data_IF_084451309145
#
_entry.id   IF_084451309145
#
_cell.length_a   1.000
_cell.length_b   1.000
_cell.length_c   1.000
_cell.angle_alpha   90.00
_cell.angle_beta   90.00
_cell.angle_gamma   90.00
#
_symmetry.space_group_name_H-M   'P 1'
#
loop_
_entity.id
_entity.type
_entity.pdbx_description
1 polymer ?
#
# COMPACT_ATOMS: atom_id res chain seq x y z
N UNK A 1 -7.88 27.21 -34.83
CA UNK A 1 -7.25 27.88 -34.67
C UNK A 1 -6.85 28.07 -33.42
N UNK A 2 -5.26 27.62 -32.45
CA UNK A 2 -5.27 27.29 -31.69
C UNK A 2 -5.58 28.36 -30.27
N UNK A 3 -6.35 28.98 -29.15
CA UNK A 3 -5.52 29.32 -28.10
C UNK A 3 -4.72 28.68 -27.33
N UNK A 4 -3.75 29.01 -27.83
CA UNK A 4 -2.11 27.86 -26.65
C UNK A 4 -2.49 28.97 -25.64
N UNK A 5 -2.93 28.28 -24.29
CA UNK A 5 -2.77 28.79 -22.45
C UNK A 5 -1.00 28.73 -22.12
N UNK A 6 -0.14 29.25 -22.66
CA UNK A 6 0.83 29.58 -21.79
C UNK A 6 0.68 28.96 -20.57
N UNK A 7 0.65 27.45 -20.19
CA UNK A 7 1.33 27.23 -18.44
C UNK A 7 2.41 28.00 -18.25
N UNK A 8 2.09 29.10 -17.57
CA UNK A 8 3.48 29.92 -16.72
C UNK A 8 3.69 29.20 -15.47
N UNK A 9 4.80 28.55 -15.28
CA UNK A 9 5.27 27.83 -14.19
C UNK A 9 6.00 28.70 -13.21
N UNK A 10 5.75 29.75 -13.04
CA UNK A 10 5.89 30.81 -11.62
C UNK A 10 5.16 30.16 -10.40
N UNK A 11 5.91 29.42 -9.67
CA UNK A 11 5.59 28.38 -8.27
C UNK A 11 5.70 29.86 -7.37
N UNK A 12 5.55 30.65 -7.32
CA UNK A 12 5.43 31.89 -6.52
C UNK A 12 4.07 32.03 -5.55
N UNK A 13 3.17 31.32 -7.19
CA UNK A 13 2.00 31.76 -7.20
C UNK A 13 0.44 30.38 -6.51
N UNK A 14 0.75 29.58 -6.02
CA UNK A 14 -0.37 28.45 -5.46
C UNK A 14 -0.59 29.32 -4.06
N UNK A 15 -1.30 30.39 -4.31
CA UNK A 15 -2.45 31.04 -3.28
C UNK A 15 -3.37 29.94 -3.68
N UNK A 16 -3.57 28.70 -2.88
CA UNK A 16 -4.49 28.10 -3.72
C UNK A 16 -5.97 28.95 -2.68
N UNK A 17 -6.60 29.69 -3.48
CA UNK A 17 -7.41 29.90 -3.21
C UNK A 17 -8.27 29.46 -2.47
N UNK A 18 -8.25 29.13 -1.52
CA UNK A 18 -9.07 28.41 -0.19
C UNK A 18 -10.58 28.27 -0.95
N UNK A 19 -10.80 27.10 -1.25
CA UNK A 19 -12.64 26.76 -1.34
C UNK A 19 -12.68 27.27 -0.32
N UNK A 20 -13.72 27.85 0.10
CA UNK A 20 -14.07 28.25 1.43
C UNK A 20 -15.12 27.23 1.99
N UNK A 21 -14.63 26.50 3.18
CA UNK A 21 -14.79 25.27 3.34
C UNK A 21 -15.96 25.62 4.48
N UNK A 22 -17.13 25.16 3.67
CA UNK A 22 -18.36 25.22 4.21
C UNK A 22 -17.96 24.50 5.35
N UNK A 23 -18.20 25.18 6.29
CA UNK A 23 -18.14 24.37 8.02
C UNK A 23 -18.90 22.98 8.02
N UNK A 24 -18.32 21.85 7.77
CA UNK A 24 -18.69 20.72 7.69
C UNK A 24 -19.54 20.34 8.84
N UNK A 25 -20.92 20.46 8.98
CA UNK A 25 -22.04 20.26 9.88
C UNK A 25 -22.00 19.38 10.88
N UNK A 26 -21.41 19.57 12.44
CA UNK A 26 -20.71 18.48 13.32
C UNK A 26 -21.45 17.22 13.32
N UNK A 27 -22.60 17.05 12.66
CA UNK A 27 -22.66 15.21 12.36
C UNK A 27 -21.84 14.71 11.26
N UNK A 28 -21.52 15.33 10.22
CA UNK A 28 -21.36 15.08 9.10
C UNK A 28 -19.41 14.63 9.70
N UNK A 29 -19.09 15.59 10.62
CA UNK A 29 -17.65 15.47 11.00
C UNK A 29 -17.37 14.33 11.53
N UNK A 30 -18.83 14.19 12.39
CA UNK A 30 -18.33 12.72 13.43
C UNK A 30 -18.36 11.41 12.57
N UNK A 31 -19.51 11.63 11.53
CA UNK A 31 -19.57 10.25 10.48
C UNK A 31 -18.34 10.12 9.58
N UNK A 32 -17.41 11.14 9.48
CA UNK A 32 -16.42 11.15 8.67
C UNK A 32 -15.44 10.10 9.54
N UNK A 33 -15.41 10.94 10.79
CA UNK A 33 -14.31 10.45 11.53
C UNK A 33 -14.53 9.00 11.92
N UNK A 34 -15.70 8.11 12.48
CA UNK A 34 -16.14 6.90 12.21
C UNK A 34 -16.22 6.16 11.40
N UNK A 35 -16.39 6.55 10.12
CA UNK A 35 -15.95 6.00 8.89
C UNK A 35 -14.23 5.54 8.44
N UNK A 36 -13.22 6.60 9.54
CA UNK A 36 -11.97 6.52 8.87
C UNK A 36 -11.54 5.35 9.81
N UNK A 37 -11.56 5.83 11.26
CA UNK A 37 -11.20 5.12 12.32
C UNK A 37 -11.71 3.47 12.12
N UNK A 38 -13.01 2.99 11.48
CA UNK A 38 -13.46 1.58 11.70
C UNK A 38 -12.73 1.04 10.36
N UNK A 39 -12.45 1.91 9.47
CA UNK A 39 -11.88 1.58 7.96
C UNK A 39 -10.30 0.71 8.68
N UNK A 40 -9.97 2.35 9.34
CA UNK A 40 -8.60 1.38 9.77
C UNK A 40 -8.37 0.66 10.80
N UNK A 41 -9.18 0.51 11.82
CA UNK A 41 -9.69 -0.74 12.55
C UNK A 41 -9.58 -2.12 11.45
N UNK A 42 -10.49 -2.17 10.53
CA UNK A 42 -10.19 -3.08 9.59
C UNK A 42 -9.39 -3.27 8.95
N UNK A 43 -8.73 -2.82 8.39
CA UNK A 43 -7.46 -3.19 7.36
C UNK A 43 -6.20 -3.37 8.45
N UNK A 44 -5.86 -2.81 9.73
CA UNK A 44 -4.88 -2.49 10.60
C UNK A 44 -4.88 -3.25 11.57
N UNK A 45 -6.16 -3.37 12.30
CA UNK A 45 -6.15 -4.17 13.92
C UNK A 45 -6.49 -5.41 13.46
N UNK A 46 -7.88 -5.84 12.65
CA UNK A 46 -8.54 -7.15 11.85
C UNK A 46 -7.95 -7.59 10.99
N UNK A 47 -6.82 -7.14 10.36
CA UNK A 47 -6.04 -7.82 9.33
C UNK A 47 -5.97 -9.05 8.99
N UNK A 48 -5.34 -9.57 10.49
CA UNK A 48 -5.24 -11.34 11.10
C UNK A 48 -6.04 -11.96 10.88
N UNK A 49 -7.77 -11.77 10.69
CA UNK A 49 -8.56 -11.77 11.09
C UNK A 49 -9.58 -12.56 9.78
N UNK A 50 -9.78 -13.79 9.11
CA UNK A 50 -10.83 -13.79 7.86
C UNK A 50 -10.73 -15.20 8.00
N UNK A 51 -11.25 -15.92 7.06
CA UNK A 51 -11.43 -17.48 6.70
C UNK A 51 -10.54 -17.87 5.47
N UNK A 52 -9.88 -18.82 5.57
CA UNK A 52 -9.38 -19.76 4.43
C UNK A 52 -10.13 -20.39 3.41
N UNK A 53 -10.53 -20.24 2.53
CA UNK A 53 -11.28 -20.61 1.37
C UNK A 53 -10.38 -21.44 0.23
N UNK A 54 -10.90 -22.13 -0.53
CA UNK A 54 -10.36 -22.80 -1.49
C UNK A 54 -9.43 -23.62 -1.51
N UNK A 55 -9.22 -24.60 -0.70
CA UNK A 55 -8.43 -25.51 0.15
C UNK A 55 -6.98 -25.13 0.95
N UNK A 56 -7.61 -23.95 1.68
CA UNK A 56 -6.55 -23.47 2.67
C UNK A 56 -5.92 -22.00 2.19
N UNK A 57 -5.85 -21.97 0.45
CA UNK A 57 -4.55 -21.04 -0.02
C UNK A 57 -5.03 -19.69 0.06
N UNK A 58 -6.28 -19.50 0.26
CA UNK A 58 -7.08 -17.64 -0.26
C UNK A 58 -7.13 -17.45 0.87
N UNK A 59 -7.26 -16.39 1.15
CA UNK A 59 -7.61 -15.67 2.78
C UNK A 59 -9.36 -14.97 2.36
N UNK A 60 -10.06 -14.84 2.98
CA UNK A 60 -11.12 -14.41 2.42
C UNK A 60 -11.24 -13.21 4.15
N UNK A 61 -10.82 -11.79 4.11
CA UNK A 61 -10.75 -11.41 4.81
C UNK A 61 -11.70 -10.49 5.98
N UNK A 62 -11.89 -10.75 7.21
CA UNK A 62 -13.39 -9.65 7.75
C UNK A 62 -13.20 -8.31 7.26
N UNK A 63 -11.87 -7.50 6.53
CA UNK A 63 -12.35 -6.54 6.21
C UNK A 63 -12.84 -6.46 4.73
N UNK A 64 -12.92 -7.47 4.25
CA UNK A 64 -14.04 -7.17 2.97
C UNK A 64 -15.15 -6.84 2.99
N UNK A 65 -16.08 -7.90 4.42
CA UNK A 65 -17.62 -7.42 4.24
C UNK A 65 -17.94 -6.38 5.14
N UNK A 66 -16.78 -5.87 5.94
CA UNK A 66 -16.80 -4.67 6.89
C UNK A 66 -16.50 -3.87 5.68
N UNK A 67 -15.67 -3.04 4.95
CA UNK A 67 -15.75 -2.67 4.09
C UNK A 67 -17.06 -2.06 3.49
N UNK A 68 -17.00 -3.08 2.72
CA UNK A 68 -18.25 -3.26 1.52
C UNK A 68 -19.80 -2.36 2.69
N UNK A 69 -20.01 -3.16 3.88
CA UNK A 69 -21.46 -2.60 4.75
C UNK A 69 -20.70 -0.93 4.93
N UNK A 70 -19.61 -0.72 5.11
CA UNK A 70 -19.15 0.81 5.32
C UNK A 70 -19.39 1.82 4.16
N UNK A 71 -18.89 1.31 3.35
CA UNK A 71 -18.85 2.29 1.86
C UNK A 71 -20.64 2.15 1.50
N UNK A 72 -21.12 0.99 1.99
CA UNK A 72 -22.96 1.43 1.04
C UNK A 72 -23.56 2.17 2.03
N UNK A 73 -23.38 1.95 3.41
CA UNK A 73 -23.31 3.38 5.16
C UNK A 73 -23.04 4.58 4.28
N UNK A 74 -21.77 4.71 3.89
CA UNK A 74 -21.53 6.13 3.68
C UNK A 74 -22.08 6.72 2.66
N UNK A 75 -22.29 5.87 1.36
CA UNK A 75 -23.61 5.98 0.67
C UNK A 75 -24.60 6.56 0.91
N UNK A 76 -25.18 5.90 1.45
CA UNK A 76 -26.96 5.79 1.31
C UNK A 76 -27.03 6.90 2.63
N UNK A 77 -25.83 7.33 3.39
CA UNK A 77 -26.19 8.05 4.42
C UNK A 77 -25.87 10.08 3.82
N UNK A 78 -25.91 9.75 2.31
CA UNK A 78 -25.02 11.00 1.32
C UNK A 78 -24.13 11.56 1.45
N UNK A 79 -23.37 11.29 1.90
CA UNK A 79 -21.89 12.11 2.36
C UNK A 79 -20.87 10.88 1.25
N UNK A 80 -20.78 10.41 0.09
CA UNK A 80 -20.14 9.59 -0.58
C UNK A 80 -21.24 9.63 -1.78
N UNK A 81 -20.27 9.67 -3.17
CA UNK A 81 -21.04 9.00 -4.59
C UNK A 81 -20.16 8.43 -5.36
N UNK A 82 -21.00 7.07 -6.03
CA UNK A 82 -19.80 6.91 -7.44
C UNK A 82 -19.40 7.51 -8.37
N UNK A 83 -18.08 7.27 -8.62
CA UNK A 83 -17.46 8.51 -9.50
C UNK A 83 -17.82 7.41 -11.04
N UNK A 84 -18.70 8.59 -11.86
CA UNK A 84 -18.96 7.77 -13.44
C UNK A 84 -17.72 7.97 -14.27
N UNK A 85 -16.66 8.48 -13.95
CA UNK A 85 -15.10 8.58 -14.51
C UNK A 85 -14.64 7.37 -14.35
N UNK A 86 -14.23 7.16 -13.02
CA UNK A 86 -13.74 5.77 -12.61
C UNK A 86 -14.56 4.38 -13.22
N UNK A 87 -15.81 4.66 -12.49
CA UNK A 87 -16.75 3.28 -13.73
C UNK A 87 -16.47 2.98 -15.00
N UNK A 88 -16.33 3.98 -15.77
CA UNK A 88 -15.99 3.59 -17.25
C UNK A 88 -15.29 2.61 -17.25
N UNK A 89 -13.85 3.41 -16.71
CA UNK A 89 -12.53 2.16 -16.72
C UNK A 89 -12.27 1.13 -16.07
N UNK A 90 -13.07 1.21 -14.87
CA UNK A 90 -13.48 -0.22 -14.80
C UNK A 90 -14.08 -1.14 -15.20
N UNK A 91 -15.60 -0.93 -16.15
CA UNK A 91 -15.97 -1.05 -16.60
C UNK A 91 -15.22 -2.18 -17.96
N UNK A 92 -14.81 -1.01 -18.45
CA UNK A 92 -13.17 -1.13 -19.46
C UNK A 92 -12.27 -2.54 -19.22
N UNK A 93 -12.11 -2.61 -18.18
CA UNK A 93 -11.48 -3.24 -16.80
C UNK A 93 -11.78 -4.85 -17.40
N UNK A 94 -13.49 -4.39 -16.62
CA UNK A 94 -14.14 -5.46 -16.74
C UNK A 94 -14.74 -6.64 -17.92
N UNK A 95 -14.82 -5.82 -19.14
CA UNK A 95 -14.89 -6.39 -20.53
C UNK A 95 -13.16 -7.29 -20.59
N UNK A 96 -12.69 -6.22 -20.40
CA UNK A 96 -10.97 -7.08 -20.33
C UNK A 96 -11.02 -8.74 -20.18
N UNK A 97 -11.79 -8.60 -18.46
CA UNK A 97 -11.15 -9.81 -17.71
C UNK A 97 -12.30 -10.47 -18.50
N UNK A 98 -13.50 -10.16 -19.16
CA UNK A 98 -14.67 -11.25 -19.09
C UNK A 98 -14.20 -11.76 -20.93
N UNK A 99 -13.61 -10.49 -21.92
CA UNK A 99 -12.65 -11.30 -22.36
C UNK A 99 -11.90 -12.53 -22.40
N UNK A 100 -11.00 -11.87 -21.90
CA UNK A 100 -9.82 -13.01 -21.10
C UNK A 100 -10.47 -14.61 -20.66
N UNK A 101 -11.68 -14.12 -19.82
CA UNK A 101 -12.17 -15.80 -19.33
C UNK A 101 -12.88 -16.07 -20.28
N UNK A 102 -13.64 -15.47 -21.36
CA UNK A 102 -14.12 -15.91 -22.48
C UNK A 102 -13.52 -16.97 -23.39
N UNK A 103 -11.95 -16.48 -23.77
CA UNK A 103 -11.31 -16.77 -24.65
C UNK A 103 -10.32 -18.07 -23.99
N UNK A 104 -10.32 -18.42 -22.28
CA UNK A 104 -9.79 -19.33 -21.63
C UNK A 104 -10.74 -20.51 -21.60
N UNK A 105 -11.66 -19.92 -21.48
CA UNK A 105 -12.93 -21.06 -21.72
C UNK A 105 -12.46 -21.97 -22.66
N UNK A 106 -12.51 -20.73 -23.96
CA UNK A 106 -12.96 -21.22 -25.48
C UNK A 106 -11.41 -22.44 -26.03
N UNK A 107 -10.05 -21.98 -25.29
CA UNK A 107 -9.25 -22.58 -25.79
C UNK A 107 -8.19 -22.57 -24.68
N UNK A 108 -8.51 -23.71 -23.85
CA UNK A 108 -7.71 -23.94 -22.33
C UNK A 108 -6.12 -24.37 -22.72
N UNK A 109 -5.62 -24.04 -22.30
CA UNK A 109 -4.47 -24.27 -21.81
C UNK A 109 -3.58 -25.34 -20.62
N UNK A 110 -3.30 -26.32 -20.78
CA UNK A 110 -2.41 -27.45 -19.61
C UNK A 110 -1.90 -27.12 -19.32
N UNK A 111 -1.41 -25.82 -19.36
CA UNK A 111 -0.17 -25.33 -18.11
C UNK A 111 -0.96 -24.38 -16.69
N UNK A 112 -2.18 -23.79 -17.16
CA UNK A 112 -2.83 -23.37 -16.42
C UNK A 112 -4.05 -24.04 -15.76
N UNK A 113 -4.86 -23.38 -14.53
CA UNK A 113 -6.28 -23.68 -14.32
C UNK A 113 -6.79 -22.26 -14.16
N UNK A 114 -8.34 -22.22 -14.53
CA UNK A 114 -8.96 -21.21 -14.38
C UNK A 114 -9.50 -21.74 -12.82
N UNK A 115 -10.51 -19.96 -12.29
CA UNK A 115 -10.72 -19.45 -11.34
C UNK A 115 -11.64 -18.83 -11.08
N UNK A 116 -13.21 -19.26 -11.16
CA UNK A 116 -14.14 -17.99 -10.92
C UNK A 116 -14.01 -16.95 -9.75
N UNK A 117 -13.75 -17.19 -8.80
CA UNK A 117 -13.40 -16.96 -7.77
C UNK A 117 -12.57 -15.36 -7.63
N UNK A 118 -11.38 -16.02 -8.34
CA UNK A 118 -10.00 -15.17 -8.29
C UNK A 118 -10.82 -13.34 -9.25
N UNK A 119 -11.92 -13.53 -10.49
CA UNK A 119 -12.16 -12.09 -10.60
C UNK A 119 -13.13 -11.17 -9.93
N UNK A 120 -14.10 -11.80 -9.11
CA UNK A 120 -14.51 -11.74 -8.03
C UNK A 120 -14.10 -10.98 -6.89
N UNK A 121 -12.90 -11.56 -6.57
CA UNK A 121 -11.76 -10.95 -5.59
C UNK A 121 -11.49 -9.48 -5.87
N UNK A 122 -10.95 -9.49 -7.06
CA UNK A 122 -10.21 -8.61 -8.06
C UNK A 122 -11.43 -7.68 -8.00
N UNK A 123 -12.63 -7.85 -8.59
CA UNK A 123 -13.70 -6.97 -8.87
C UNK A 123 -14.05 -6.08 -7.48
N UNK A 124 -14.32 -6.92 -6.50
CA UNK A 124 -14.64 -6.11 -5.18
C UNK A 124 -13.32 -5.32 -4.49
N UNK A 125 -11.82 -6.06 -4.65
CA UNK A 125 -11.33 -5.02 -3.85
C UNK A 125 -11.10 -3.71 -4.44
N UNK A 126 -11.19 -3.67 -5.88
CA UNK A 126 -11.10 -2.64 -6.94
C UNK A 126 -12.18 -1.55 -6.96
N UNK A 127 -13.44 -2.61 -7.07
CA UNK A 127 -14.66 -1.69 -6.79
C UNK A 127 -14.93 -0.79 -5.66
N UNK A 128 -13.58 -1.18 -4.68
CA UNK A 128 -13.82 -0.24 -3.46
C UNK A 128 -13.37 1.61 -3.90
N UNK A 129 -12.52 1.97 -5.15
CA UNK A 129 -12.36 2.98 -5.87
C UNK A 129 -13.28 3.97 -6.50
N UNK A 130 -14.60 3.15 -6.93
CA UNK A 130 -15.82 3.39 -7.30
C UNK A 130 -16.13 4.66 -6.25
N UNK A 131 -16.05 4.69 -5.18
CA UNK A 131 -17.19 5.42 -4.21
C UNK A 131 -15.70 6.66 -3.46
N UNK A 132 -16.30 8.11 -3.88
CA UNK A 132 -15.49 9.38 -3.65
C UNK A 132 -16.52 9.75 -2.33
N UNK A 133 -15.79 10.58 -1.71
CA UNK A 133 -15.88 11.33 -0.68
C UNK A 133 -17.03 12.58 -1.13
N UNK A 134 -17.93 13.43 -0.97
CA UNK A 134 -18.21 14.23 -1.71
C UNK A 134 -18.19 15.39 -0.24
N UNK A 135 -18.73 16.88 -0.88
CA UNK A 135 -18.60 18.47 0.09
C UNK A 135 -19.01 17.79 1.82
N UNK A 136 -19.60 16.44 1.65
CA UNK A 136 -19.84 16.25 3.42
C UNK A 136 -19.50 15.78 4.14
N UNK A 137 -18.07 14.92 3.04
CA UNK A 137 -17.14 14.53 4.00
C UNK A 137 -16.22 15.17 4.29
N UNK A 138 -15.97 14.96 5.78
CA UNK A 138 -14.43 15.73 6.09
C UNK A 138 -13.15 15.19 5.37
N UNK A 139 -12.37 15.82 4.73
CA UNK A 139 -11.28 15.17 4.33
C UNK A 139 -10.61 15.22 5.38
N UNK A 140 -10.24 16.31 6.04
CA UNK A 140 -9.07 16.40 6.76
C UNK A 140 -8.49 15.80 7.81
N UNK A 141 -9.11 14.86 8.48
CA UNK A 141 -8.62 13.60 9.69
C UNK A 141 -8.56 13.10 8.81
N UNK A 142 -8.54 12.44 7.61
CA UNK A 142 -7.92 11.15 7.41
C UNK A 142 -6.33 10.78 7.39
N UNK A 143 -5.28 11.64 7.58
CA UNK A 143 -4.27 11.68 7.59
C UNK A 143 -3.88 11.36 8.76
N UNK A 144 -4.44 12.25 9.92
CA UNK A 144 -4.32 12.01 11.28
C UNK A 144 -4.82 10.96 12.19
N UNK A 145 -5.75 10.90 11.68
CA UNK A 145 -6.40 9.44 12.10
C UNK A 145 -5.32 8.29 11.52
N UNK A 146 -4.95 8.28 10.52
CA UNK A 146 -3.98 7.34 9.93
C UNK A 146 -2.74 7.37 10.35
N UNK A 147 -2.23 8.94 10.78
CA UNK A 147 -0.64 8.66 11.33
C UNK A 147 -1.24 8.07 12.91
N UNK A 148 -1.99 8.17 13.75
CA UNK A 148 -2.62 7.62 14.76
C UNK A 148 -2.45 6.24 15.24
N UNK A 149 -2.47 5.69 14.36
CA UNK A 149 -2.76 3.89 14.34
C UNK A 149 -1.14 3.77 13.62
N UNK A 150 -0.53 4.02 12.78
CA UNK A 150 0.66 3.64 12.64
C UNK A 150 1.72 3.92 13.37
N UNK A 151 1.48 5.30 14.56
CA UNK A 151 2.19 5.72 15.22
C UNK A 151 1.90 4.43 16.70
N UNK A 152 0.56 4.20 16.54
CA UNK A 152 0.50 3.26 17.50
C UNK A 152 1.53 1.92 16.91
N UNK A 153 1.45 1.63 16.08
CA UNK A 153 2.02 0.33 15.60
C UNK A 153 3.85 0.69 15.40
N UNK A 154 3.99 1.69 15.61
CA UNK A 154 5.55 1.68 15.65
C UNK A 154 5.88 1.67 16.75
N UNK A 155 5.10 2.35 18.17
CA UNK A 155 5.49 2.08 19.86
C UNK A 155 5.14 0.64 19.84
N UNK A 156 4.29 -0.18 19.78
CA UNK A 156 4.10 -1.08 19.57
C UNK A 156 5.24 -2.37 19.42
N UNK A 157 5.55 -1.89 17.92
CA UNK A 157 6.89 -2.79 17.38
C UNK A 157 8.03 -2.62 18.10
N UNK A 158 8.00 -1.41 18.85
CA UNK A 158 9.84 -1.03 19.76
C UNK A 158 9.64 -2.06 20.80
N UNK A 159 8.33 -2.20 21.38
CA UNK A 159 7.65 -2.36 22.66
C UNK A 159 8.37 -4.15 22.45
N UNK A 160 7.51 -4.52 21.33
CA UNK A 160 7.31 -6.02 20.38
C UNK A 160 8.72 -6.57 20.93
N UNK A 161 9.77 -5.79 20.36
CA UNK A 161 11.19 -5.92 20.17
C UNK A 161 11.97 -6.37 21.29
N UNK A 162 11.52 -5.11 22.09
CA UNK A 162 12.23 -5.10 23.11
C UNK A 162 11.92 -6.12 24.48
N UNK A 163 10.50 -6.35 24.62
CA UNK A 163 9.96 -7.32 25.40
C UNK A 163 10.75 -8.64 25.45
N UNK A 164 11.29 -8.91 24.20
CA UNK A 164 11.16 -10.52 23.75
C UNK A 164 12.64 -10.71 24.56
N UNK A 165 13.27 -9.55 24.55
CA UNK A 165 14.73 -10.27 25.63
C UNK A 165 14.59 -10.89 27.06
N UNK A 166 12.98 -10.18 27.39
CA UNK A 166 13.11 -10.74 28.53
C UNK A 166 12.37 -11.78 29.08
N UNK A 167 11.93 -12.53 27.63
CA UNK A 167 11.63 -14.48 27.32
C UNK A 167 10.35 -13.74 27.03
N UNK A 168 9.00 -12.50 26.65
CA UNK A 168 8.02 -12.41 26.34
C UNK A 168 8.41 -12.35 24.50
N UNK A 169 7.44 -13.28 23.81
CA UNK A 169 7.41 -13.57 22.84
C UNK A 169 6.28 -13.52 21.92
N UNK A 170 5.26 -12.21 21.87
CA UNK A 170 4.14 -12.08 21.33
C UNK A 170 4.45 -11.40 19.76
N UNK A 171 4.56 -12.72 18.83
CA UNK A 171 4.66 -11.93 17.57
C UNK A 171 3.55 -12.67 16.75
N UNK A 172 2.42 -13.38 16.86
CA UNK A 172 1.52 -13.98 16.30
C UNK A 172 0.71 -14.46 17.12
N UNK A 173 -0.67 -14.47 16.76
CA UNK A 173 -1.88 -14.87 17.64
C UNK A 173 -2.15 -16.90 17.31
N UNK A 174 -2.14 -17.40 16.50
CA UNK A 174 -2.09 -18.42 16.44
C UNK A 174 -1.43 -18.73 17.16
N UNK A 175 -0.35 -19.18 17.55
CA UNK A 175 0.45 -19.56 18.62
C UNK A 175 0.20 -19.38 20.22
N UNK A 176 0.28 -18.31 20.07
CA UNK A 176 -0.67 -17.58 21.34
C UNK A 176 -1.88 -18.13 21.88
N UNK A 177 -2.82 -18.05 21.03
CA UNK A 177 -4.53 -18.10 21.22
C UNK A 177 -4.77 -19.12 20.45
N UNK A 178 -4.40 -20.56 20.42
CA UNK A 178 -5.08 -22.01 19.22
C UNK A 178 -6.26 -21.86 19.10
N UNK A 179 -6.84 -21.33 19.84
CA UNK A 179 -8.63 -21.39 19.63
C UNK A 179 -8.96 -20.39 18.50
N UNK A 180 -8.08 -19.13 18.39
CA UNK A 180 -8.10 -18.03 17.41
C UNK A 180 -7.93 -18.83 15.98
N UNK A 181 -6.99 -19.94 15.70
CA UNK A 181 -6.44 -20.94 14.39
C UNK A 181 -7.85 -20.44 13.48
N UNK A 182 -8.95 -21.31 13.54
CA UNK A 182 -10.25 -21.10 12.77
C UNK A 182 -10.35 -20.03 11.52
N UNK A 183 -10.31 -18.81 12.45
CA UNK A 183 -10.34 -17.22 11.99
C UNK A 183 -9.26 -16.26 11.82
N UNK A 184 -8.17 -17.04 11.94
CA UNK A 184 -7.00 -16.67 11.25
C UNK A 184 -5.75 -16.75 10.05
N UNK A 185 -5.72 -16.20 9.20
CA UNK A 185 -5.50 -16.43 8.30
C UNK A 185 -4.07 -16.22 8.11
N UNK A 186 -3.11 -16.26 9.30
CA UNK A 186 -1.68 -15.75 9.34
C UNK A 186 -1.03 -17.12 8.81
N UNK A 187 -1.81 -18.22 8.81
CA UNK A 187 -0.83 -19.74 8.14
C UNK A 187 -0.06 -19.33 6.38
N UNK A 188 -1.19 -18.36 5.61
CA UNK A 188 -0.78 -17.86 4.39
C UNK A 188 0.10 -17.02 4.18
N UNK A 189 0.90 -16.42 5.16
CA UNK A 189 1.65 -15.34 5.29
C UNK A 189 2.49 -15.39 6.01
N UNK A 190 3.87 -14.93 5.91
CA UNK A 190 4.92 -14.92 6.77
C UNK A 190 5.22 -14.24 8.42
N UNK A 191 3.98 -14.68 8.76
CA UNK A 191 3.63 -14.02 10.05
C UNK A 191 4.55 -14.56 11.43
N UNK A 192 5.64 -15.06 11.09
CA UNK A 192 6.52 -14.96 12.71
C UNK A 192 7.62 -15.40 11.92
N UNK A 193 8.57 -14.22 11.47
CA UNK A 193 9.83 -14.73 10.95
C UNK A 193 10.95 -13.99 12.19
N UNK A 194 11.87 -15.15 11.97
CA UNK A 194 13.19 -14.64 12.68
C UNK A 194 13.74 -14.02 12.03
N UNK A 195 14.89 -13.18 12.67
CA UNK A 195 15.45 -12.53 11.83
C UNK A 195 16.88 -12.94 10.88
N UNK A 196 17.50 -14.06 10.97
CA UNK A 196 18.65 -15.00 10.41
C UNK A 196 18.15 -16.55 10.51
N UNK A 197 18.82 -16.90 9.59
CA UNK A 197 18.71 -18.37 10.09
C UNK A 197 19.24 -19.01 10.69
N UNK A 198 18.92 -19.88 12.25
CA UNK A 198 18.89 -20.06 13.43
C UNK A 198 18.89 -19.15 14.62
N UNK A 199 18.50 -17.87 14.13
CA UNK A 199 18.86 -16.96 15.13
C UNK A 199 17.19 -16.95 15.87
N UNK A 200 17.52 -16.89 17.34
CA UNK A 200 16.66 -16.69 18.26
C UNK A 200 15.32 -15.29 18.42
N UNK A 201 15.94 -14.42 17.68
CA UNK A 201 15.56 -13.03 17.60
C UNK A 201 14.58 -12.89 16.48
N UNK A 202 13.31 -12.58 16.45
CA UNK A 202 12.10 -12.41 16.21
C UNK A 202 11.74 -10.72 15.88
N UNK A 203 11.62 -10.43 14.20
CA UNK A 203 11.01 -9.54 13.39
C UNK A 203 10.14 -8.91 14.34
N UNK A 204 9.95 -7.65 14.49
CA UNK A 204 8.68 -6.83 14.65
C UNK A 204 7.59 -6.96 13.81
N UNK A 205 6.50 -7.04 14.24
CA UNK A 205 5.52 -6.74 13.34
C UNK A 205 4.66 -5.88 13.44
N UNK A 206 4.68 -5.29 15.26
CA UNK A 206 3.95 -3.99 15.82
C UNK A 206 2.46 -4.26 15.99
N UNK A 207 2.48 -5.62 16.30
CA UNK A 207 1.13 -6.78 16.94
C UNK A 207 0.41 -7.25 16.00
N UNK A 208 -0.37 -5.92 15.12
CA UNK A 208 -1.46 -5.96 13.95
C UNK A 208 -1.08 -5.83 12.87
N UNK A 209 -0.12 -5.58 12.79
CA UNK A 209 0.46 -5.86 11.32
C UNK A 209 0.67 -7.49 10.64
N UNK A 210 0.12 -8.01 9.44
CA UNK A 210 0.78 -9.75 9.26
C UNK A 210 1.73 -9.96 9.25
N UNK A 211 2.43 -8.62 9.02
CA UNK A 211 3.58 -9.48 8.57
C UNK A 211 4.75 -8.11 8.68
N UNK A 212 5.97 -8.30 8.83
CA UNK A 212 7.11 -7.35 9.34
C UNK A 212 6.80 -6.05 7.93
N UNK A 213 6.87 -6.62 6.64
CA UNK A 213 6.56 -6.09 5.54
C UNK A 213 5.25 -5.00 5.26
N UNK A 214 4.67 -5.59 5.89
CA UNK A 214 3.12 -4.18 6.05
C UNK A 214 3.28 -3.04 6.69
N UNK A 215 3.95 -3.76 7.79
CA UNK A 215 4.98 -2.77 8.85
C UNK A 215 5.55 -1.53 8.45
N UNK A 216 6.59 -1.86 7.80
CA UNK A 216 7.56 -1.41 7.60
C UNK A 216 6.93 -0.53 5.59
N UNK A 217 5.91 -0.76 5.28
CA UNK A 217 5.20 0.11 4.57
C UNK A 217 4.29 0.88 5.26
N UNK A 218 3.87 0.68 6.34
CA UNK A 218 2.75 1.37 6.87
C UNK A 218 3.61 2.98 7.21
N UNK A 219 4.76 2.57 7.95
CA UNK A 219 5.95 3.31 8.56
C UNK A 219 6.38 4.27 7.15
N UNK A 220 7.14 4.07 6.37
CA UNK A 220 7.25 4.45 5.52
C UNK A 220 5.78 5.57 4.90
N UNK A 221 5.06 5.18 4.71
CA UNK A 221 3.65 5.97 3.99
C UNK A 221 3.75 7.39 5.58
N UNK A 222 3.71 6.56 6.80
CA UNK A 222 3.22 7.97 7.75
C UNK A 222 4.72 8.66 8.11
N UNK A 223 6.40 8.38 7.49
CA UNK A 223 7.39 8.82 7.71
C UNK A 223 7.04 10.04 5.96
N UNK A 224 6.56 9.35 5.10
CA UNK A 224 6.29 9.97 4.13
C UNK A 224 5.56 11.96 4.41
N UNK A 225 4.11 10.80 5.02
CA UNK A 225 2.78 12.36 5.13
C UNK A 225 3.94 13.12 6.73
N UNK A 226 4.25 12.57 7.54
CA UNK A 226 5.01 13.96 8.67
C UNK A 226 6.08 14.65 8.15
N UNK A 227 7.11 14.16 7.42
CA UNK A 227 8.23 14.77 6.52
C UNK A 227 7.99 15.72 5.46
N UNK A 228 7.24 15.14 4.62
CA UNK A 228 6.53 15.77 3.36
C UNK A 228 5.37 16.77 3.21
N UNK A 229 4.63 15.87 3.98
CA UNK A 229 3.08 16.70 3.57
C UNK A 229 3.20 17.14 5.09
N UNK A 230 3.40 17.12 6.67
CA UNK A 230 2.75 18.17 7.62
C UNK A 230 4.08 18.79 7.89
N UNK A 231 5.41 18.46 7.33
CA UNK A 231 6.96 18.79 7.64
C UNK A 231 6.89 19.01 9.17
N UNK A 232 6.93 17.47 10.19
CA UNK A 232 7.13 17.46 11.48
C UNK A 232 8.00 16.78 11.58
N UNK A 233 9.14 16.48 12.29
CA UNK A 233 10.46 15.44 12.29
C UNK A 233 9.75 14.87 13.66
N UNK A 234 8.85 15.11 14.60
CA UNK A 234 9.38 14.69 15.75
C UNK A 234 8.89 13.30 16.03
N UNK A 235 8.15 12.78 15.15
CA UNK A 235 7.69 11.07 15.18
C UNK A 235 8.86 10.26 13.97
N UNK A 236 9.67 11.23 13.18
CA UNK A 236 9.97 10.49 12.20
C UNK A 236 11.46 9.28 13.15
N UNK A 237 12.60 9.80 14.02
CA UNK A 237 12.95 8.35 14.87
C UNK A 237 12.11 7.80 15.16
N UNK A 238 10.91 7.86 15.82
CA UNK A 238 10.08 6.48 16.59
C UNK A 238 9.90 5.79 15.20
N UNK A 239 9.92 6.17 14.28
CA UNK A 239 9.39 5.62 12.62
C UNK A 239 10.42 4.77 12.32
N UNK A 240 11.65 5.31 12.18
CA UNK A 240 13.03 4.95 11.83
C UNK A 240 13.36 3.71 13.04
N UNK A 241 13.27 3.94 13.86
CA UNK A 241 13.62 2.63 15.16
C UNK A 241 12.52 1.67 15.01
N UNK A 242 11.75 1.86 14.64
CA UNK A 242 10.44 0.75 14.68
C UNK A 242 10.45 0.04 13.04
N UNK A 243 11.01 0.92 12.17
CA UNK A 243 11.34 0.10 10.83
C UNK A 243 12.75 -0.68 11.12
N UNK A 244 14.16 -0.40 11.46
CA UNK A 244 14.91 -1.35 12.16
C UNK A 244 14.58 -2.66 12.53
N UNK A 245 13.57 -2.31 13.47
CA UNK A 245 13.31 -3.76 14.36
C UNK A 245 12.27 -4.48 13.43
N UNK A 246 11.46 -4.11 12.71
CA UNK A 246 11.03 -4.92 11.19
C UNK A 246 11.54 -5.76 10.71
N UNK A 247 13.13 -5.67 10.52
CA UNK A 247 14.33 -6.03 9.23
C UNK A 247 13.69 -6.51 8.34
N UNK A 248 13.13 -5.19 7.42
CA UNK A 248 11.85 -5.85 5.91
C UNK A 248 12.26 -4.25 5.22
N UNK A 249 12.91 -4.65 4.38
CA UNK A 249 12.92 -3.89 3.04
C UNK A 249 12.26 -3.64 2.33
N UNK A 250 11.19 -3.90 2.23
CA UNK A 250 10.07 -3.58 1.03
C UNK A 250 9.64 -2.23 1.40
N UNK A 251 9.34 -1.36 2.70
CA UNK A 251 8.93 0.17 2.44
C UNK A 251 9.88 0.96 1.87
N UNK A 252 11.31 0.94 2.50
CA UNK A 252 12.23 1.74 1.79
C UNK A 252 12.27 1.48 -0.06
N UNK A 253 12.53 0.30 -0.06
CA UNK A 253 12.96 0.38 -1.74
C UNK A 253 11.52 0.66 -2.45
N UNK A 254 10.24 0.58 -1.72
CA UNK A 254 9.19 1.39 -2.45
C UNK A 254 9.35 2.84 -2.70
N UNK A 255 9.85 3.58 -1.34
CA UNK A 255 10.02 4.75 -0.85
C UNK A 255 11.35 5.07 -2.62
N UNK A 256 12.47 4.38 -2.57
CA UNK A 256 13.48 4.46 -3.30
C UNK A 256 13.15 4.40 -4.85
N UNK A 257 12.43 3.65 -4.70
CA UNK A 257 11.70 3.42 -6.51
C UNK A 257 10.40 4.62 -6.91
N UNK A 258 9.70 5.54 -5.92
CA UNK A 258 9.47 6.22 -5.99
C UNK A 258 9.58 8.33 -6.34
N UNK A 259 11.17 7.64 -5.97
CA UNK A 259 11.74 9.15 -5.41
C UNK A 259 12.40 9.53 -6.83
N UNK A 260 12.67 8.72 -8.04
CA UNK A 260 13.41 8.84 -9.13
C UNK A 260 12.12 10.08 -10.34
N UNK A 261 10.57 9.63 -10.29
CA UNK A 261 9.93 9.49 -11.07
C UNK A 261 9.50 11.07 -10.47
N UNK A 262 9.26 11.37 -9.09
CA UNK A 262 9.03 12.62 -8.01
C UNK A 262 9.80 13.51 -8.46
N UNK A 263 11.26 12.99 -7.99
CA UNK A 263 12.29 14.28 -8.52
C UNK A 263 12.05 14.98 -10.01
N UNK A 264 11.75 14.31 -11.07
CA UNK A 264 11.86 14.93 -12.30
C UNK A 264 10.40 15.17 -12.64
N UNK A 265 9.44 15.20 -11.48
CA UNK A 265 7.78 15.72 -11.56
C UNK A 265 8.33 17.32 -10.73
N UNK A 266 8.92 16.95 -9.72
CA UNK A 266 8.96 18.30 -8.47
C UNK A 266 10.42 18.97 -8.64
N UNK A 267 11.18 19.01 -9.09
CA UNK A 267 12.70 19.13 -8.66
C UNK A 267 13.07 19.86 -8.05
N UNK A 268 12.11 21.09 -7.67
CA UNK A 268 12.16 22.44 -6.45
C UNK A 268 12.18 21.57 -5.37
N UNK A 269 11.55 20.26 -4.94
CA UNK A 269 11.73 19.55 -3.29
C UNK A 269 12.39 18.48 -3.59
N UNK A 270 13.53 18.90 -4.30
CA UNK A 270 14.95 17.59 -4.63
C UNK A 270 16.02 18.20 -3.29
N UNK A 271 15.95 19.27 -2.35
CA UNK A 271 16.36 19.43 -1.32
C UNK A 271 16.02 18.61 -0.38
N UNK A 272 15.06 18.41 -0.25
CA UNK A 272 14.35 17.70 0.94
C UNK A 272 14.42 16.03 0.93
N UNK A 273 14.76 16.00 -0.79
CA UNK A 273 15.39 14.27 -0.64
C UNK A 273 16.69 14.25 -0.65
N UNK A 274 17.67 15.26 -0.79
CA UNK A 274 18.89 15.14 -0.51
C UNK A 274 18.97 14.99 1.33
N UNK A 275 17.79 15.59 2.05
CA UNK A 275 18.13 15.34 2.94
C UNK A 275 17.90 14.24 4.15
N UNK A 276 16.64 13.54 3.09
CA UNK A 276 16.13 11.97 3.42
C UNK A 276 17.56 11.47 3.37
N UNK A 277 18.23 11.31 2.01
CA UNK A 277 19.33 10.17 1.40
C UNK A 277 20.47 10.54 2.52
N UNK A 278 20.50 12.01 3.38
CA UNK A 278 21.55 12.03 4.20
C UNK A 278 21.06 11.39 5.43
N UNK A 279 19.95 11.91 5.83
CA UNK A 279 19.82 11.08 6.89
C UNK A 279 19.39 9.53 7.04
N UNK A 280 18.94 9.06 5.97
CA UNK A 280 18.79 7.60 5.92
C UNK A 280 20.32 6.82 5.88
N UNK A 281 21.21 7.99 4.88
CA UNK A 281 22.70 7.07 5.24
C UNK A 281 23.83 7.63 6.29
N UNK A 282 22.70 8.49 7.19
CA UNK A 282 23.29 9.14 8.71
C UNK A 282 22.90 7.71 9.36
N UNK A 283 21.87 7.25 9.53
CA UNK A 283 21.32 6.38 9.99
C UNK A 283 22.10 4.60 9.61
N UNK A 284 22.19 4.89 8.60
CA UNK A 284 23.00 3.33 8.58
C UNK A 284 24.33 3.26 8.59
N UNK A 285 25.21 4.53 8.67
CA UNK A 285 26.35 4.79 9.23
C UNK A 285 26.53 4.33 10.99
N UNK A 286 25.65 5.01 11.83
CA UNK A 286 25.41 4.78 12.89
C UNK A 286 24.89 2.95 13.43
N UNK A 287 24.21 2.57 11.91
CA UNK A 287 24.13 1.30 12.66
C UNK A 287 25.20 0.11 12.07
N UNK A 288 25.87 0.95 10.82
CA UNK A 288 27.31 -0.06 10.97
C UNK A 288 28.05 -0.17 12.12
N UNK A 289 28.08 1.35 13.00
CA UNK A 289 28.72 1.65 13.76
C UNK A 289 29.26 0.56 15.44
N UNK A 290 27.38 1.13 15.20
CA UNK A 290 26.79 0.28 16.85
C UNK A 290 26.29 -0.59 16.63
N UNK A 291 25.64 -1.12 16.13
CA UNK A 291 24.96 -2.33 15.61
C UNK A 291 25.41 -3.19 14.66
N UNK A 292 26.29 -3.78 14.36
CA UNK A 292 27.63 -4.16 12.95
C UNK A 292 26.64 -5.81 12.72
N UNK A 293 26.67 -6.64 13.72
CA UNK A 293 25.41 -7.88 13.18
C UNK A 293 23.93 -7.23 12.52
N UNK A 294 23.47 -6.08 12.97
CA UNK A 294 22.16 -5.77 12.39
C UNK A 294 22.50 -4.90 11.24
N UNK A 295 23.72 -4.02 10.80
CA UNK A 295 24.11 -3.74 9.98
C UNK A 295 24.31 -5.04 8.57
N UNK A 296 24.99 -5.79 9.16
CA UNK A 296 25.21 -7.28 8.18
C UNK A 296 23.98 -7.74 7.90
N UNK A 297 22.55 -8.01 8.40
CA UNK A 297 21.71 -8.25 8.23
C UNK A 297 20.79 -7.67 7.23
N UNK A 298 21.42 -6.41 6.83
CA UNK A 298 20.72 -5.23 6.09
C UNK A 298 21.80 -5.50 4.87
N UNK A 299 22.72 -5.15 4.80
CA UNK A 299 23.97 -5.46 3.42
C UNK A 299 24.09 -6.94 3.16
N UNK A 300 23.23 -8.17 3.96
CA UNK A 300 23.27 -9.34 3.49
C UNK A 300 22.02 -9.17 2.42
N UNK A 301 21.22 -8.93 2.80
CA UNK A 301 19.85 -8.10 1.52
C UNK A 301 19.96 -8.17 0.61
N UNK A 302 21.26 -6.96 0.03
CA UNK A 302 21.21 -6.84 -1.32
C UNK A 302 21.46 -8.75 -2.14
N UNK A 303 22.07 -9.33 -1.19
CA UNK A 303 22.33 -11.02 -1.62
C UNK A 303 20.78 -11.30 -1.86
N UNK A 304 19.78 -10.87 -1.61
CA UNK A 304 18.11 -11.30 -2.10
C UNK A 304 18.10 -11.60 -2.86
N UNK A 305 18.55 -10.26 -3.75
CA UNK A 305 17.87 -10.63 -5.24
C UNK A 305 18.42 -11.64 -6.07
N UNK A 306 19.33 -12.01 -6.07
CA UNK A 306 20.17 -13.10 -6.68
C UNK A 306 19.85 -14.92 -5.99
N UNK A 307 19.07 -15.04 -4.78
CA UNK A 307 18.71 -15.75 -4.22
C UNK A 307 17.25 -16.19 -4.78
N UNK A 308 17.29 -17.24 -5.64
CA UNK A 308 15.38 -18.00 -5.67
C UNK A 308 15.22 -18.20 -4.73
N UNK A 309 15.09 -18.71 -4.08
CA UNK A 309 14.23 -18.70 -2.34
C UNK A 309 14.17 -18.07 -1.72
N UNK A 310 14.91 -16.25 -1.86
CA UNK A 310 14.24 -15.14 -0.92
C UNK A 310 13.14 -14.68 -1.60
N UNK A 311 12.55 -14.42 -0.43
CA UNK A 311 10.96 -13.29 -0.56
C UNK A 311 11.26 -11.84 -1.62
N UNK A 312 12.71 -11.63 -1.10
CA UNK A 312 12.92 -10.42 -2.07
C UNK A 312 13.30 -10.50 -3.92
N UNK A 313 13.93 -11.79 -4.26
CA UNK A 313 13.81 -12.19 -5.31
C UNK A 313 12.37 -12.38 -5.70
N UNK A 314 11.66 -13.20 -5.39
CA UNK A 314 10.55 -13.19 -6.21
C UNK A 314 9.31 -12.08 -6.04
N UNK A 315 9.75 -10.80 -5.05
CA UNK A 315 8.75 -9.96 -5.12
C UNK A 315 9.38 -9.25 -6.71
N UNK A 316 10.88 -8.94 -6.55
CA UNK A 316 11.31 -7.99 -7.46
C UNK A 316 12.05 -8.73 -8.94
N UNK A 317 11.94 -9.84 -8.74
CA UNK A 317 13.09 -10.71 -9.81
C UNK A 317 12.05 -11.78 -10.88
N UNK A 318 11.54 -12.74 -9.34
CA UNK A 318 10.81 -13.80 -9.66
C UNK A 318 9.47 -13.12 -10.87
N UNK A 319 8.95 -12.41 -10.33
CA UNK A 319 7.53 -11.80 -11.15
C UNK A 319 7.80 -11.48 -12.80
N UNK A 320 8.52 -11.15 -13.11
CA UNK A 320 9.74 -11.12 -14.35
C UNK A 320 9.51 -12.72 -14.75
N UNK A 321 10.80 -13.48 -14.22
CA UNK A 321 11.06 -14.89 -14.77
C UNK A 321 9.66 -15.47 -14.99
N UNK A 322 8.82 -15.05 -14.26
CA UNK A 322 7.23 -16.10 -14.60
C UNK A 322 6.45 -15.45 -16.06
N UNK A 323 6.43 -13.73 -15.96
CA UNK A 323 6.20 -13.64 -16.82
C UNK A 323 6.86 -13.62 -18.73
N UNK A 324 8.06 -14.07 -17.96
CA UNK A 324 9.14 -14.27 -19.30
C UNK A 324 8.53 -15.55 -20.33
N UNK A 325 8.10 -16.20 -19.48
CA UNK A 325 7.66 -17.58 -19.56
C UNK A 325 6.50 -17.51 -20.81
N UNK A 326 5.59 -16.70 -20.70
CA UNK A 326 4.66 -16.55 -21.34
C UNK A 326 4.67 -15.50 -22.51
N UNK A 327 5.58 -14.34 -22.21
CA UNK A 327 5.14 -12.87 -22.65
C UNK A 327 5.40 -12.75 -24.44
N UNK A 328 5.94 -13.76 -25.07
CA UNK A 328 6.07 -13.83 -26.48
C UNK A 328 4.93 -14.84 -26.67
N UNK A 329 3.68 -14.72 -26.16
CA UNK A 329 2.81 -16.20 -26.76
C UNK A 329 1.78 -14.67 -27.04
N UNK A 330 1.34 -14.83 -28.65
CA UNK A 330 0.10 -14.11 -28.74
C UNK A 330 -0.96 -14.26 -27.83
N UNK A 331 -1.37 -15.01 -26.93
CA UNK A 331 -2.65 -15.46 -25.71
C UNK A 331 -1.71 -14.18 -24.53
N UNK A 332 -0.75 -13.74 -24.54
CA UNK A 332 -0.20 -12.51 -23.39
C UNK A 332 -1.09 -11.68 -23.47
N UNK A 333 -1.34 -11.47 -24.86
CA UNK A 333 -2.27 -10.03 -25.37
C UNK A 333 -3.44 -9.91 -24.64
N UNK A 334 -4.07 -10.80 -24.35
CA UNK A 334 -5.65 -11.02 -24.23
C UNK A 334 -5.84 -11.65 -22.80
N UNK A 335 -4.84 -12.77 -22.28
CA UNK A 335 -4.56 -13.29 -20.98
C UNK A 335 -5.13 -14.87 -21.06
N UNK A 336 -4.53 -15.72 -20.17
CA UNK A 336 -4.91 -16.48 -19.63
C UNK A 336 -5.84 -17.08 -19.05
N UNK A 337 -6.90 -16.17 -18.50
CA UNK A 337 -7.94 -16.11 -18.24
C UNK A 337 -7.73 -15.81 -16.29
N UNK A 338 -9.43 -15.75 -15.72
CA UNK A 338 -8.59 -15.34 -14.41
C UNK A 338 -8.29 -16.48 -13.21
N UNK A 339 -7.53 -16.10 -12.08
CA UNK A 339 -7.02 -17.37 -11.43
C UNK A 339 -5.96 -17.94 -12.19
N UNK A 340 -5.01 -17.62 -13.20
CA UNK A 340 -4.26 -18.26 -14.22
C UNK A 340 -2.82 -19.19 -13.20
N UNK A 341 -2.44 -17.47 -12.98
CA UNK A 341 -0.65 -17.26 -12.42
C UNK A 341 -0.46 -18.20 -11.36
N UNK A 342 -1.44 -18.30 -10.47
CA UNK A 342 -1.49 -19.01 -9.12
C UNK A 342 -1.76 -20.36 -9.15
N UNK A 343 -2.07 -20.95 -10.16
CA UNK A 343 -2.49 -22.02 -10.83
C UNK A 343 -1.68 -22.79 -11.74
N UNK A 344 -0.49 -21.97 -12.31
CA UNK A 344 0.52 -22.31 -13.43
C UNK A 344 1.77 -22.90 -12.76
N UNK A 345 1.91 -24.34 -14.07
CA UNK A 345 2.68 -25.04 -13.37
C UNK A 345 4.38 -24.57 -12.76
N UNK A 346 4.34 -23.08 -13.77
CA UNK A 346 5.42 -22.35 -13.83
C UNK A 346 5.37 -21.47 -12.45
N UNK A 347 4.38 -21.36 -12.03
CA UNK A 347 3.95 -20.28 -10.52
C UNK A 347 5.12 -20.61 -9.65
N UNK A 348 5.52 -19.58 -8.41
CA UNK A 348 6.70 -19.61 -8.01
C UNK A 348 5.76 -18.47 -6.74
N UNK A 349 5.84 -18.61 -5.27
CA UNK A 349 5.11 -18.51 -4.54
C UNK A 349 5.81 -17.22 -4.12
N UNK A 350 5.36 -15.78 -3.96
CA UNK A 350 5.54 -14.58 -3.70
C UNK A 350 5.94 -13.80 -5.33
N UNK A 351 6.11 -14.69 -5.94
CA UNK A 351 5.50 -14.08 -7.85
C UNK A 351 4.72 -13.45 -8.15
N UNK A 352 3.64 -13.40 -7.61
CA UNK A 352 2.39 -12.71 -7.76
C UNK A 352 2.04 -11.27 -7.35
N UNK A 353 3.41 -10.27 -8.48
CA UNK A 353 2.95 -9.09 -8.66
C UNK A 353 1.92 -8.48 -9.08
N UNK A 354 1.55 -7.49 -9.06
CA UNK A 354 0.09 -6.62 -10.03
C UNK A 354 0.53 -7.04 -11.41
N UNK A 355 1.45 -6.88 -11.91
CA UNK A 355 2.07 -6.95 -13.71
C UNK A 355 2.46 -7.83 -13.65
N UNK A 356 2.71 -8.85 -13.04
CA UNK A 356 2.65 -10.12 -13.40
C UNK A 356 1.07 -11.04 -13.89
N UNK A 357 0.69 -10.68 -12.83
CA UNK A 357 -0.64 -11.81 -12.57
C UNK A 357 -1.59 -10.78 -13.38
N UNK A 358 -1.93 -9.49 -13.76
CA UNK A 358 -2.60 -8.56 -14.43
C UNK A 358 -2.72 -9.14 -16.02
N UNK A 359 -0.97 -9.17 -16.27
CA UNK A 359 -0.81 -9.81 -17.53
C UNK A 359 -1.02 -11.17 -17.85
N UNK A 360 -0.60 -12.10 -17.33
CA UNK A 360 -1.03 -13.78 -17.28
C UNK A 360 -2.45 -14.05 -16.92
N UNK A 361 -3.74 -13.43 -16.08
CA UNK A 361 -4.55 -13.79 -15.95
C UNK A 361 -5.43 -12.66 -17.22
N UNK A 362 -5.26 -11.47 -17.52
CA UNK A 362 -5.96 -10.92 -18.16
C UNK A 362 -5.32 -10.15 -19.69
N UNK A 363 -3.90 -10.39 -19.77
CA UNK A 363 -3.27 -9.69 -20.64
C UNK A 363 -2.93 -8.60 -20.97
N UNK A 364 -1.63 -7.90 -21.57
CA UNK A 364 -1.17 -6.73 -21.66
C UNK A 364 -2.43 -6.01 -21.87
N UNK A 365 -3.73 -6.06 -22.30
CA UNK A 365 -4.91 -5.31 -22.46
C UNK A 365 -5.61 -4.97 -21.01
N UNK A 366 -5.92 -6.36 -20.69
CA UNK A 366 -6.62 -5.77 -19.46
C UNK A 366 -5.43 -4.90 -18.18
N UNK A 367 -4.18 -5.40 -18.16
CA UNK A 367 -3.22 -4.87 -17.59
C UNK A 367 -3.05 -3.66 -17.48
N UNK A 368 -3.21 -3.23 -18.96
CA UNK A 368 -3.02 -1.47 -19.43
C UNK A 368 -4.18 -0.83 -18.71
N UNK A 369 -5.62 -1.09 -19.17
CA UNK A 369 -6.66 -0.64 -18.64
C UNK A 369 -7.15 -0.85 -16.79
N UNK A 370 -6.53 -1.65 -16.47
CA UNK A 370 -6.25 -1.26 -15.08
C UNK A 370 -5.13 -0.50 -14.48
N UNK A 371 -4.05 -0.91 -15.10
CA UNK A 371 -3.14 0.49 -14.57
C UNK A 371 -3.42 2.04 -15.14
N UNK A 372 -4.75 1.88 -15.93
CA UNK A 372 -5.21 3.77 -16.53
C UNK A 372 -6.28 3.83 -14.79
N UNK A 373 -7.05 3.02 -14.93
CA UNK A 373 -7.68 2.91 -13.42
C UNK A 373 -7.29 3.21 -12.44
N UNK A 374 -5.38 2.16 -12.07
CA UNK A 374 -5.53 2.98 -10.71
C UNK A 374 -4.28 3.80 -10.80
N UNK A 375 -3.88 4.69 -11.78
CA UNK A 375 -3.17 5.94 -11.84
C UNK A 375 -4.64 7.04 -11.72
N UNK A 376 -5.40 6.66 -12.41
CA UNK A 376 -6.47 7.81 -12.20
C UNK A 376 -6.99 7.63 -10.84
N UNK A 377 -7.37 6.74 -10.12
CA UNK A 377 -8.09 6.50 -8.99
C UNK A 377 -6.98 6.96 -8.01
N UNK A 378 -5.68 6.61 -7.82
CA UNK A 378 -4.31 7.33 -6.96
C UNK A 378 -4.30 8.48 -7.51
N UNK A 379 -4.05 9.22 -8.60
CA UNK A 379 -2.73 10.41 -8.82
C UNK A 379 -4.14 11.21 -8.52
N UNK A 380 -2.75 12.14 -7.88
CA UNK A 380 -3.22 13.11 -7.38
C UNK A 380 -1.85 14.52 -7.15
N UNK A 381 -1.73 15.86 -7.84
CA UNK A 381 -0.73 16.84 -7.78
C UNK A 381 -0.37 17.34 -6.40
N UNK A 382 -1.81 17.27 -5.39
CA UNK A 382 -1.43 18.31 -4.14
C UNK A 382 -0.55 17.48 -3.37
N UNK A 383 -0.41 16.10 -3.23
CA UNK A 383 0.02 15.24 -2.38
C UNK A 383 0.78 14.02 -3.12
N UNK A 384 1.75 14.54 -4.56
CA UNK A 384 2.18 13.78 -5.61
C UNK A 384 2.96 12.50 -4.75
N UNK A 385 4.06 12.86 -3.93
CA UNK A 385 4.84 11.86 -3.41
C UNK A 385 3.96 10.06 -2.65
N UNK A 386 2.87 11.31 -2.33
CA UNK A 386 2.00 10.10 -1.34
C UNK A 386 1.13 8.73 -2.71
N UNK A 387 0.72 9.60 -3.37
CA UNK A 387 0.42 8.26 -4.77
C UNK A 387 1.64 7.83 -5.02
N UNK A 388 2.80 8.29 -5.63
CA UNK A 388 3.75 7.88 -5.67
C UNK A 388 4.60 6.64 -4.54
N UNK A 389 4.45 6.71 -3.85
CA UNK A 389 5.07 5.87 -2.82
C UNK A 389 4.13 4.47 -3.03
N UNK A 390 2.63 4.84 -2.96
CA UNK A 390 1.34 3.79 -2.82
C UNK A 390 1.22 3.08 -3.67
N UNK A 391 1.80 3.92 -4.69
CA UNK A 391 1.87 3.09 -6.39
C UNK A 391 2.74 2.15 -6.18
N UNK A 392 3.98 2.99 -5.96
CA UNK A 392 5.35 1.51 -5.95
C UNK A 392 5.06 0.51 -5.08
N UNK A 393 4.30 1.20 -3.77
CA UNK A 393 4.16 -0.32 -2.92
C UNK A 393 3.48 -1.63 -3.19
N UNK A 394 2.43 -0.67 -3.96
CA UNK A 394 1.38 -1.83 -4.95
C UNK A 394 1.62 -2.60 -6.02
N UNK A 395 2.88 -2.38 -6.62
CA UNK A 395 3.65 -2.77 -7.65
C UNK A 395 4.21 -3.34 -7.09
N UNK A 396 5.32 -3.27 -6.21
CA UNK A 396 6.12 -4.01 -5.55
C UNK A 396 5.81 -5.02 -4.38
N UNK A 397 4.22 -5.13 -4.05
CA UNK A 397 3.72 -5.97 -3.32
C UNK A 397 4.03 -6.90 -4.16
N UNK A 398 4.30 -8.53 -3.20
CA UNK A 398 3.86 -9.91 -3.63
C UNK A 398 2.53 -10.19 -2.96
N UNK A 399 1.41 -10.43 -3.75
CA UNK A 399 0.83 -11.10 -3.53
C UNK A 399 -0.44 -9.55 -2.97
N UNK A 400 -0.05 -8.62 -3.02
CA UNK A 400 -1.03 -7.53 -2.50
C UNK A 400 -2.05 -7.16 -3.69
N UNK A 401 -1.72 -7.57 -4.58
CA UNK A 401 -2.89 -7.10 -5.85
C UNK A 401 -4.30 -8.11 -4.89
N UNK A 402 -4.67 -8.56 -4.15
CA UNK A 402 -5.93 -9.03 -4.05
C UNK A 402 -5.58 -9.54 -1.82
N UNK A 403 -4.98 -8.21 -1.58
CA UNK A 403 -4.89 -7.94 -0.37
C UNK A 403 -5.76 -6.97 0.22
N UNK A 404 -6.77 -7.24 0.67
CA UNK A 404 -7.89 -6.09 0.93
C UNK A 404 -7.70 -5.14 2.17
N UNK A 405 -7.11 -5.59 3.09
CA UNK A 405 -6.80 -4.16 4.79
C UNK A 405 -5.93 -3.47 3.56
N UNK A 406 -4.35 -3.47 3.23
CA UNK A 406 -3.69 -2.70 2.27
C UNK A 406 -4.01 -2.28 0.80
N UNK A 407 -5.03 -2.83 0.52
CA UNK A 407 -5.73 -1.81 -0.87
C UNK A 407 -6.79 -0.69 -0.30
N UNK A 408 -7.39 -0.60 1.44
CA UNK A 408 -8.06 -0.19 1.52
C UNK A 408 -7.80 0.87 2.01
N UNK A 409 -6.31 0.57 2.65
CA UNK A 409 -5.53 1.73 3.12
C UNK A 409 -5.09 2.87 1.91
N UNK A 410 -4.86 2.52 1.21
CA UNK A 410 -4.45 3.03 -0.68
C UNK A 410 -5.54 3.87 -0.97
N UNK A 411 -6.87 3.49 -0.96
CA UNK A 411 -8.25 4.01 -1.00
C UNK A 411 -8.48 4.90 0.19
N UNK A 412 -7.89 4.86 1.15
CA UNK A 412 -8.22 6.10 2.25
C UNK A 412 -7.05 7.16 1.71
N UNK A 413 -5.81 6.98 1.78
CA UNK A 413 -4.93 7.73 1.25
C UNK A 413 -4.66 8.44 0.08
N UNK A 414 -5.68 7.55 -1.22
CA UNK A 414 -5.12 8.36 -2.59
C UNK A 414 -6.76 9.04 -2.88
N UNK A 415 -7.63 8.46 -2.59
CA UNK A 415 -9.16 8.90 -2.74
C UNK A 415 -9.84 9.99 -1.49
N UNK A 416 -9.28 9.48 -0.34
CA UNK A 416 -10.42 9.86 0.79
C UNK A 416 -9.64 11.22 1.01
N UNK A 417 -8.51 11.09 1.20
CA UNK A 417 -7.22 12.05 2.25
C UNK A 417 -7.73 13.47 1.10
N UNK A 418 -6.73 14.72 1.92
CA UNK A 418 -6.50 15.85 1.21
C UNK A 418 -5.29 16.09 1.99
N UNK A 419 -4.69 16.82 1.52
CA UNK A 419 -3.66 17.43 1.92
C UNK A 419 -3.47 18.15 3.14
N UNK A 420 -2.73 18.23 4.07
CA UNK A 420 -2.62 18.90 5.21
C UNK A 420 -3.26 20.52 5.05
N UNK A 421 -3.57 21.63 5.91
CA UNK A 421 -3.56 23.02 5.69
C UNK A 421 -2.31 23.27 5.81
N UNK A 422 -1.89 24.20 5.02
CA UNK A 422 -0.46 24.81 5.24
C UNK A 422 -0.72 25.37 6.64
N UNK A 423 0.37 25.12 7.97
CA UNK A 423 0.33 25.98 8.72
C UNK A 423 0.26 27.01 8.97
N UNK A 424 -0.56 28.38 8.76
CA UNK A 424 -0.05 29.56 8.38
C UNK A 424 1.47 29.86 8.96
N UNK A 425 2.53 30.19 8.59
CA UNK A 425 3.53 30.36 8.65
C UNK A 425 3.37 31.58 9.87
N UNK A 426 4.11 31.80 10.95
CA UNK A 426 4.04 32.68 12.17
C UNK A 426 3.93 34.48 11.68
N UNK A 427 3.15 34.66 11.23
CA UNK A 427 3.16 35.59 10.85
C UNK A 427 4.52 36.49 10.84
N UNK A 428 5.42 36.26 9.55
CA UNK A 428 6.97 36.55 9.81
C UNK A 428 6.60 37.95 10.36
N UNK A 429 7.28 38.34 12.07
CA UNK A 429 7.16 39.28 12.44
C UNK A 429 7.73 40.87 11.74
N UNK A 430 6.26 41.63 11.56
CA UNK A 430 6.43 42.70 10.51
C UNK A 430 8.00 43.27 11.00
N UNK A 431 8.71 42.77 10.60
CA UNK A 431 9.92 43.81 10.46
C UNK A 431 9.65 45.04 9.94
N UNK A 432 8.85 45.57 11.41
CA UNK A 432 9.41 47.18 12.11
C UNK A 432 9.96 47.91 11.45
N UNK A 433 9.32 49.20 10.92
CA UNK A 433 9.47 50.15 10.73
C UNK A 433 10.94 50.48 11.22
N UNK A 434 11.70 50.91 10.57
CA UNK A 434 12.85 51.43 10.90
C UNK A 434 13.55 52.40 9.48
#
# INVERSE_FOLDING_TARGET
>A
MSNGGALTADGSGYAFAEPAQASVARADAKASRLFVHITLILAIILQRFGILAGGGTSALFVAVPGLLALLAWIILSGRARLDSDLALYFLAFLGAVSISATVAFAFPDNRVALSLTSPIAVLINYGLFLVRPNERFDRTVVLDIFLFYVRLCAVLAIIQYLVQFVGLRFFAFGPTFPFLNPILVEQVFNFDPVVAWGSTTRRATGIFPLEPSILSQLLVLAAVIDFFLYRRMRWVPAYAVAYMFSYSGTGAISLLLALPPFVLLFHRQASRLVTLAIVGVGLLGVTAILLPEQFNSFTSRSGELSSKQSSGHARFVGQFEVLGVVIDEPRALIGYGPGALERATFFQRGTTGPISKLTIDYGMIGCLLFMVLILKAFWRWDMAILPLVVLMQFLTGGGYFVFTPLIAIYMLLSVWAVPPKEAEAPPSEATAAG
#
